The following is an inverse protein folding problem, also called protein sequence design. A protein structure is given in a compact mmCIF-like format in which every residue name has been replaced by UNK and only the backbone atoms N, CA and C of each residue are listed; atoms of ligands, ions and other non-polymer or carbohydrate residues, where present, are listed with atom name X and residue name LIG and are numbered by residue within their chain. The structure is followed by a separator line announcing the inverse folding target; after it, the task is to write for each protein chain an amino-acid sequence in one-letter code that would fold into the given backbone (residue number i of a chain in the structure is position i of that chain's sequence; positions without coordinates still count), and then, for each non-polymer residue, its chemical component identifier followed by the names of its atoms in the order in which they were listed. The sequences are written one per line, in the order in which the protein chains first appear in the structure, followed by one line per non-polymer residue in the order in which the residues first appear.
data_IF_382904776279
#
_entry.id   IF_382904776279
#
_cell.length_a   1.000
_cell.length_b   1.000
_cell.length_c   1.000
_cell.angle_alpha   90.00
_cell.angle_beta   90.00
_cell.angle_gamma   90.00
#
_symmetry.space_group_name_H-M   'P 1'
#
loop_
_entity.id
_entity.type
_entity.pdbx_description
1 polymer ?
#
# COMPACT_ATOMS: atom_id res chain seq x y z
N UNK A 1 34.42 70.89 83.89
CA UNK A 1 33.71 69.31 83.28
C UNK A 1 34.33 68.95 82.19
N UNK A 2 34.26 67.90 81.85
CA UNK A 2 35.03 67.44 80.62
C UNK A 2 34.10 66.54 79.51
N UNK A 3 33.66 67.23 78.23
CA UNK A 3 32.82 66.83 77.36
C UNK A 3 33.36 65.42 76.65
N UNK A 4 33.20 64.63 76.42
CA UNK A 4 33.60 63.33 76.21
C UNK A 4 32.72 62.75 75.07
N UNK A 5 33.18 63.31 73.71
CA UNK A 5 32.83 63.16 72.18
C UNK A 5 32.97 61.59 72.20
N UNK A 6 32.02 60.38 72.19
CA UNK A 6 32.15 59.44 71.31
C UNK A 6 31.66 59.43 69.88
N UNK A 7 32.60 59.07 69.20
CA UNK A 7 32.71 59.07 67.88
C UNK A 7 31.63 57.51 67.28
N UNK A 8 31.04 57.64 66.66
CA UNK A 8 30.17 56.53 65.83
C UNK A 8 31.01 56.12 64.78
N UNK A 9 31.03 54.82 64.67
CA UNK A 9 32.10 54.04 63.60
C UNK A 9 30.85 53.44 62.57
N UNK A 10 30.72 53.96 61.56
CA UNK A 10 30.35 53.62 60.49
C UNK A 10 31.08 52.47 59.41
N UNK A 11 30.79 51.29 59.82
CA UNK A 11 31.42 50.33 58.58
C UNK A 11 30.69 50.12 57.01
N UNK A 12 31.62 50.84 56.92
CA UNK A 12 31.59 50.83 54.59
C UNK A 12 31.48 49.22 54.52
N UNK A 13 30.48 48.80 54.01
CA UNK A 13 30.33 47.73 52.90
C UNK A 13 31.98 48.10 51.94
N UNK A 14 32.42 47.46 51.70
CA UNK A 14 33.41 47.89 50.65
C UNK A 14 32.73 47.11 49.45
N UNK A 15 32.19 47.44 48.30
CA UNK A 15 31.91 47.07 47.02
C UNK A 15 33.08 46.86 46.40
N UNK A 16 33.09 45.71 45.97
CA UNK A 16 34.80 45.32 45.27
C UNK A 16 34.09 45.04 43.85
N UNK A 17 34.57 46.17 43.27
CA UNK A 17 33.77 45.96 41.29
C UNK A 17 34.77 44.47 40.62
N UNK A 18 33.64 44.22 39.79
CA UNK A 18 35.17 42.79 38.78
C UNK A 18 36.06 43.31 38.13
N UNK A 19 37.19 42.26 37.96
CA UNK A 19 38.43 42.89 37.48
C UNK A 19 37.84 42.68 35.62
N UNK A 20 38.19 43.75 34.81
CA UNK A 20 37.79 43.11 33.40
C UNK A 20 38.88 41.73 32.65
N UNK A 21 39.67 41.27 33.58
CA UNK A 21 39.63 39.66 33.07
C UNK A 21 38.57 39.08 33.68
N UNK A 22 38.02 39.13 34.72
CA UNK A 22 36.58 38.06 35.03
C UNK A 22 35.90 38.63 34.19
N UNK A 23 35.56 39.81 33.86
CA UNK A 23 34.31 40.37 32.57
C UNK A 23 34.47 39.10 31.73
N UNK A 24 35.99 39.25 30.96
CA UNK A 24 36.49 38.75 29.58
C UNK A 24 36.24 37.02 30.14
N UNK A 25 36.21 36.41 30.93
CA UNK A 25 36.53 35.31 31.20
C UNK A 25 35.14 34.79 31.13
N UNK A 26 34.25 35.14 31.97
CA UNK A 26 32.81 34.84 32.17
C UNK A 26 32.37 34.67 30.67
N UNK A 27 32.21 35.86 30.06
CA UNK A 27 32.09 35.99 28.66
C UNK A 27 32.10 34.85 27.91
N UNK A 28 33.46 34.38 27.59
CA UNK A 28 34.04 33.25 26.78
C UNK A 28 33.29 32.14 27.16
N UNK A 29 33.48 32.03 28.52
CA UNK A 29 32.77 30.79 29.36
C UNK A 29 31.14 30.49 28.63
N UNK A 30 30.58 31.64 28.83
CA UNK A 30 29.15 31.81 28.36
C UNK A 30 28.75 31.61 27.00
N UNK A 31 29.63 31.92 26.23
CA UNK A 31 29.83 31.51 24.64
C UNK A 31 30.18 30.11 24.43
N UNK A 32 30.83 29.23 24.94
CA UNK A 32 31.45 28.27 24.69
C UNK A 32 30.27 27.23 25.32
N UNK A 33 29.34 27.70 26.85
CA UNK A 33 28.30 27.46 27.02
C UNK A 33 27.45 27.10 26.37
N UNK A 34 27.13 28.10 25.54
CA UNK A 34 25.54 28.13 24.26
C UNK A 34 25.95 27.73 23.40
N UNK A 35 27.21 27.45 22.94
CA UNK A 35 27.63 26.72 21.60
C UNK A 35 27.42 24.93 21.97
N UNK A 36 27.38 24.72 23.22
CA UNK A 36 27.27 23.31 23.43
C UNK A 36 25.86 22.73 23.35
N UNK A 37 24.88 23.74 23.89
CA UNK A 37 23.54 23.81 24.18
C UNK A 37 23.14 23.70 22.55
N UNK A 38 23.40 24.57 21.59
CA UNK A 38 22.79 24.52 20.56
C UNK A 38 23.11 23.29 19.78
N UNK A 39 24.13 23.10 19.69
CA UNK A 39 24.96 21.61 19.61
C UNK A 39 23.96 20.18 19.91
N UNK A 40 24.00 20.37 21.04
CA UNK A 40 23.32 19.31 21.75
C UNK A 40 21.70 19.28 21.21
N UNK A 41 20.45 20.68 21.44
CA UNK A 41 19.78 21.23 20.51
C UNK A 41 19.43 20.81 18.85
N UNK A 42 20.70 20.69 18.50
CA UNK A 42 20.27 20.73 16.95
C UNK A 42 20.29 19.00 16.68
N UNK A 43 21.28 18.11 17.57
CA UNK A 43 21.27 16.55 17.15
C UNK A 43 19.43 16.26 17.82
N UNK A 44 19.48 16.93 18.96
CA UNK A 44 18.18 16.33 19.43
C UNK A 44 16.93 16.57 18.32
N UNK A 45 17.11 17.43 18.14
CA UNK A 45 15.93 18.00 16.74
C UNK A 45 16.18 17.24 15.35
N UNK A 46 17.08 16.36 14.88
CA UNK A 46 17.33 15.64 14.03
C UNK A 46 17.06 14.32 14.42
N UNK A 47 17.03 13.87 15.79
CA UNK A 47 16.43 12.67 16.06
C UNK A 47 15.43 12.65 16.13
N UNK A 48 14.94 13.62 16.78
CA UNK A 48 13.40 14.14 16.65
C UNK A 48 12.24 13.93 14.90
N UNK A 49 13.07 14.41 14.21
CA UNK A 49 12.96 14.51 12.73
C UNK A 49 12.42 12.83 12.67
N UNK A 50 13.77 12.50 12.76
CA UNK A 50 14.16 11.40 11.98
C UNK A 50 13.19 10.10 12.97
N UNK A 51 12.80 10.16 14.13
CA UNK A 51 11.63 9.89 15.05
C UNK A 51 10.62 9.63 14.23
N UNK A 52 10.16 10.78 13.70
CA UNK A 52 8.44 11.31 13.60
C UNK A 52 8.70 10.43 12.31
N UNK A 53 9.44 10.98 11.54
CA UNK A 53 9.51 10.18 9.91
C UNK A 53 9.02 9.02 9.93
N UNK A 54 10.06 8.46 10.76
CA UNK A 54 9.98 6.67 10.85
C UNK A 54 8.94 6.02 11.55
N UNK A 55 7.59 6.91 12.37
CA UNK A 55 6.93 6.98 12.91
C UNK A 55 5.62 6.37 11.90
N UNK A 56 5.80 7.69 11.07
CA UNK A 56 5.05 8.48 10.00
C UNK A 56 4.83 6.71 8.92
N UNK A 57 6.28 6.55 8.61
CA UNK A 57 6.54 5.71 7.69
C UNK A 57 5.52 3.89 8.09
N UNK A 58 5.80 3.72 9.67
CA UNK A 58 5.05 2.85 9.90
C UNK A 58 3.89 2.86 9.72
N UNK A 59 2.89 3.83 10.03
CA UNK A 59 1.92 4.29 10.02
C UNK A 59 1.38 4.14 8.67
N UNK A 60 2.01 4.69 7.75
CA UNK A 60 1.68 4.48 6.30
C UNK A 60 1.29 2.92 5.94
N UNK A 61 2.91 2.48 6.14
CA UNK A 61 3.39 0.99 5.39
C UNK A 61 2.07 -0.01 6.42
N UNK A 62 1.81 0.22 8.02
CA UNK A 62 0.65 -0.57 8.25
C UNK A 62 -0.72 -0.36 7.50
N UNK A 63 -1.47 0.96 7.15
CA UNK A 63 -2.42 1.24 6.37
C UNK A 63 -2.15 0.42 5.01
N UNK A 64 -1.02 0.76 4.22
CA UNK A 64 -0.81 0.11 2.86
C UNK A 64 -1.35 -1.62 3.08
N UNK A 65 -0.50 -2.46 3.83
CA UNK A 65 -0.77 -3.42 4.01
C UNK A 65 -2.44 -4.13 4.65
N UNK A 66 -2.88 -3.13 5.47
CA UNK A 66 -3.97 -3.13 5.74
C UNK A 66 -5.22 -3.55 4.52
N UNK A 67 -5.05 -2.05 3.71
CA UNK A 67 -5.66 -2.28 2.25
C UNK A 67 -5.34 -3.78 1.36
N UNK A 68 -4.21 -3.91 1.27
CA UNK A 68 -3.40 -5.51 0.30
C UNK A 68 -4.18 -6.54 0.68
N UNK A 69 -4.38 -6.68 2.51
CA UNK A 69 -4.99 -7.34 3.36
C UNK A 69 -6.55 -8.08 3.33
N UNK A 70 -6.93 -6.52 2.73
CA UNK A 70 -8.46 -6.78 2.69
C UNK A 70 -8.64 -7.54 1.12
N UNK A 71 -7.99 -6.71 0.15
CA UNK A 71 -7.97 -7.31 -0.93
C UNK A 71 -7.82 -8.10 -1.45
N UNK A 72 -6.50 -8.95 -0.84
CA UNK A 72 -6.28 -10.22 -1.33
C UNK A 72 -7.29 -11.15 -0.47
N UNK A 73 -7.98 -10.82 0.89
CA UNK A 73 -8.83 -11.79 1.49
C UNK A 73 -10.01 -11.79 0.44
N UNK A 74 -10.68 -10.88 -0.63
CA UNK A 74 -11.33 -11.25 -1.55
C UNK A 74 -11.10 -11.98 -2.79
N UNK A 75 -9.71 -11.82 -2.55
CA UNK A 75 -9.38 -12.86 -4.03
C UNK A 75 -9.67 -13.84 -4.25
N UNK A 76 -10.42 -13.86 -5.48
CA UNK A 76 -11.09 -15.60 -6.19
C UNK A 76 -12.38 -15.85 -5.26
N UNK A 77 -13.54 -14.15 -4.58
CA UNK A 77 -14.16 -14.37 -4.67
C UNK A 77 -15.10 -14.65 -5.60
N UNK A 78 -16.01 -14.96 -6.01
CA UNK A 78 -17.22 -15.31 -7.37
C UNK A 78 -16.57 -15.28 -8.17
N UNK A 79 -15.09 -16.28 -8.72
CA UNK A 79 -14.40 -16.38 -9.88
C UNK A 79 -14.95 -17.92 -9.57
N UNK A 80 -14.98 -18.24 -11.37
CA UNK A 80 -15.07 -19.74 -12.10
C UNK A 80 -14.08 -20.61 -11.18
N UNK A 81 -13.97 -21.15 -9.95
CA UNK A 81 -13.54 -22.02 -9.23
C UNK A 81 -13.49 -23.45 -9.67
N UNK A 82 -12.97 -24.24 -9.70
CA UNK A 82 -12.88 -25.90 -10.00
C UNK A 82 -14.18 -26.86 -9.64
N UNK A 83 -15.59 -26.53 -10.13
CA UNK A 83 -16.94 -26.86 -9.72
C UNK A 83 -17.36 -27.91 -9.39
N UNK A 84 -16.40 -29.29 -9.66
CA UNK A 84 -16.26 -30.89 -8.84
C UNK A 84 -14.92 -30.88 -9.18
N UNK A 85 -14.06 -31.55 -8.68
CA UNK A 85 -12.54 -31.86 -8.80
C UNK A 85 -12.57 -33.27 -9.61
N UNK A 86 -11.85 -33.35 -10.46
CA UNK A 86 -11.19 -34.88 -10.50
C UNK A 86 -9.81 -34.53 -10.56
N UNK A 87 -9.19 -33.54 -10.97
CA UNK A 87 -8.12 -32.74 -10.48
C UNK A 87 -7.21 -31.79 -11.22
N UNK A 88 -8.53 -30.47 -10.58
CA UNK A 88 -8.34 -28.96 -10.69
C UNK A 88 -8.74 -28.42 -12.05
N UNK A 89 -10.11 -28.83 -12.59
CA UNK A 89 -10.59 -28.58 -13.53
C UNK A 89 -10.49 -26.86 -14.67
N UNK A 90 -10.24 -25.96 -13.51
CA UNK A 90 -9.90 -24.78 -14.43
C UNK A 90 -9.09 -23.96 -13.50
N UNK A 91 -8.19 -25.02 -13.06
CA UNK A 91 -6.87 -24.81 -12.70
C UNK A 91 -5.79 -25.57 -13.48
N UNK A 92 -5.95 -26.39 -14.13
CA UNK A 92 -5.00 -27.52 -14.75
C UNK A 92 -5.42 -27.21 -16.73
N UNK A 93 -6.01 -26.07 -16.77
CA UNK A 93 -5.77 -25.25 -18.36
C UNK A 93 -4.50 -25.27 -19.06
N UNK A 94 -4.46 -25.85 -20.38
CA UNK A 94 -3.86 -25.95 -20.84
C UNK A 94 -3.96 -25.82 -22.30
N UNK A 95 -3.93 -24.77 -23.13
CA UNK A 95 -3.00 -23.46 -22.63
C UNK A 95 -3.91 -22.80 -21.44
N UNK A 96 -3.84 -21.59 -20.62
CA UNK A 96 -4.16 -21.05 -19.62
C UNK A 96 -4.85 -20.29 -20.58
N UNK A 97 -6.25 -19.98 -20.03
CA UNK A 97 -7.29 -18.87 -20.79
C UNK A 97 -6.31 -17.48 -20.51
N UNK A 98 -6.67 -17.13 -21.62
CA UNK A 98 -6.20 -15.22 -21.72
C UNK A 98 -7.25 -14.80 -22.61
N UNK A 99 -8.05 -13.62 -21.82
CA UNK A 99 -8.76 -12.90 -22.47
C UNK A 99 -8.25 -11.40 -22.96
N UNK A 100 -8.05 -11.03 -24.34
CA UNK A 100 -8.37 -9.49 -24.66
C UNK A 100 -9.91 -9.17 -24.54
N UNK A 101 -9.61 -7.79 -23.32
CA UNK A 101 -10.91 -7.42 -23.31
C UNK A 101 -11.36 -6.02 -24.16
N UNK A 102 -10.27 -5.76 -24.52
CA UNK A 102 -10.42 -4.49 -25.15
C UNK A 102 -9.86 -4.14 -26.58
N UNK A 103 -9.10 -5.33 -27.40
CA UNK A 103 -8.44 -5.56 -28.46
C UNK A 103 -7.48 -4.52 -28.48
N UNK A 104 -6.21 -4.18 -27.15
CA UNK A 104 -5.34 -3.47 -27.07
C UNK A 104 -4.28 -4.10 -26.86
N UNK A 105 -3.23 -3.79 -27.27
CA UNK A 105 -1.71 -4.39 -27.14
C UNK A 105 -1.41 -4.01 -25.72
N UNK A 106 -1.63 -2.71 -25.72
CA UNK A 106 -1.64 -2.06 -24.52
C UNK A 106 -1.79 -2.42 -22.72
N UNK A 107 -3.08 -3.01 -23.18
CA UNK A 107 -3.54 -3.90 -21.92
C UNK A 107 -3.17 -4.88 -21.75
N UNK A 108 -2.80 -5.52 -20.56
CA UNK A 108 -3.01 -6.45 -20.07
C UNK A 108 -3.96 -7.50 -19.95
N UNK A 109 -4.06 -8.69 -20.97
CA UNK A 109 -4.78 -10.06 -20.95
C UNK A 109 -5.42 -10.02 -19.53
N UNK A 110 -6.91 -10.62 -19.63
CA UNK A 110 -7.73 -11.01 -18.58
C UNK A 110 -7.44 -12.60 -18.25
N UNK A 111 -6.46 -12.89 -17.10
CA UNK A 111 -6.46 -14.39 -16.85
C UNK A 111 -7.56 -14.36 -15.70
N UNK A 112 -7.29 -15.78 -15.43
CA UNK A 112 -8.39 -16.77 -14.41
C UNK A 112 -8.18 -16.73 -12.89
N UNK A 113 -7.00 -16.02 -12.81
CA UNK A 113 -6.07 -16.13 -11.59
C UNK A 113 -6.84 -15.36 -10.51
N UNK A 114 -6.95 -15.86 -9.27
CA UNK A 114 -7.23 -15.03 -8.25
C UNK A 114 -6.38 -13.92 -7.74
N UNK A 115 -4.76 -14.16 -7.74
CA UNK A 115 -4.12 -13.05 -7.09
C UNK A 115 -2.76 -13.21 -8.58
N UNK A 116 -2.65 -12.41 -8.66
CA UNK A 116 -0.91 -12.83 -9.97
C UNK A 116 -0.48 -11.27 -9.37
N UNK A 117 1.37 -11.46 -9.13
CA UNK A 117 2.42 -10.70 -8.87
C UNK A 117 3.09 -10.25 -10.21
N UNK A 118 3.08 -9.15 -10.98
CA UNK A 118 3.76 -8.58 -12.27
C UNK A 118 4.76 -8.09 -11.55
N UNK A 119 5.92 -8.66 -11.58
CA UNK A 119 7.88 -8.27 -11.17
C UNK A 119 7.70 -6.87 -12.40
N UNK A 120 8.17 -5.85 -12.07
CA UNK A 120 8.57 -4.93 -12.85
C UNK A 120 9.47 -4.88 -13.28
N UNK A 121 10.61 -5.65 -12.84
CA UNK A 121 12.13 -6.39 -13.39
C UNK A 121 12.40 -5.12 -12.08
N UNK A 122 14.45 -5.05 -12.38
CA UNK A 122 15.35 -3.84 -11.75
C UNK A 122 15.38 -2.75 -12.71
N UNK A 123 13.93 -2.36 -13.55
CA UNK A 123 14.40 -1.19 -13.89
C UNK A 123 13.69 0.13 -13.06
N UNK A 124 14.66 0.92 -12.73
CA UNK A 124 14.11 2.35 -11.34
C UNK A 124 13.21 2.92 -12.20
N UNK A 125 12.61 3.17 -10.36
CA UNK A 125 11.26 3.50 -10.87
C UNK A 125 10.02 2.98 -11.17
N UNK A 126 9.93 1.65 -11.32
CA UNK A 126 8.80 0.42 -11.42
C UNK A 126 8.57 -0.20 -10.30
N UNK A 127 7.22 -0.23 -9.44
CA UNK A 127 6.86 -1.00 -8.84
C UNK A 127 6.22 -2.13 -9.52
N UNK A 128 6.66 -3.11 -8.36
CA UNK A 128 6.05 -4.60 -8.87
C UNK A 128 4.98 -3.92 -8.39
N UNK A 129 3.44 -4.67 -9.56
CA UNK A 129 1.84 -5.11 -9.66
C UNK A 129 1.36 -6.09 -9.27
N UNK A 130 0.54 -6.06 -7.75
CA UNK A 130 -0.39 -6.73 -7.25
C UNK A 130 -1.83 -6.53 -7.81
N UNK A 131 -2.27 -8.00 -8.74
CA UNK A 131 -3.36 -7.71 -9.17
C UNK A 131 -4.39 -8.79 -8.28
N UNK A 132 -5.24 -8.63 -7.61
CA UNK A 132 -6.42 -8.86 -7.07
C UNK A 132 -7.46 -9.37 -7.88
N UNK A 133 -8.14 -10.45 -8.19
CA UNK A 133 -9.31 -10.86 -8.90
C UNK A 133 -10.27 -11.03 -8.10
N UNK A 134 -11.50 -10.79 -7.71
CA UNK A 134 -12.95 -10.49 -7.79
C UNK A 134 -13.92 -10.35 -8.34
N UNK A 135 -15.32 -11.02 -8.36
CA UNK A 135 -16.89 -10.50 -8.57
C UNK A 135 -16.83 -9.57 -7.63
N UNK A 136 -17.64 -8.67 -8.04
CA UNK A 136 -18.65 -7.92 -7.51
C UNK A 136 -19.98 -8.59 -7.70
N UNK A 137 -20.26 -9.36 -7.85
CA UNK A 137 -21.59 -10.00 -8.10
C UNK A 137 -22.41 -11.23 -7.23
N UNK A 138 -22.73 -11.86 -6.87
CA UNK A 138 -23.26 -12.82 -5.95
C UNK A 138 -23.32 -14.25 -6.95
N UNK A 139 -23.03 -13.98 -7.61
CA UNK A 139 -23.41 -15.54 -8.65
C UNK A 139 -22.75 -15.15 -9.93
N UNK A 140 -21.41 -14.60 -10.32
CA UNK A 140 -20.15 -14.82 -11.32
C UNK A 140 -20.04 -16.14 -11.51
N UNK A 141 -19.73 -17.07 -10.64
CA UNK A 141 -19.29 -18.28 -10.88
C UNK A 141 -20.55 -19.65 -11.11
N UNK A 142 -21.67 -18.99 -10.89
CA UNK A 142 -22.55 -20.24 -11.55
C UNK A 142 -22.60 -21.39 -12.77
N UNK A 143 -22.41 -22.25 -13.03
CA UNK A 143 -22.47 -22.72 -14.10
C UNK A 143 -23.24 -23.09 -14.77
N UNK A 144 -23.58 -22.58 -15.96
CA UNK A 144 -24.78 -22.41 -16.84
C UNK A 144 -24.62 -23.50 -18.25
N UNK A 145 -25.04 -24.11 -18.46
CA UNK A 145 -25.32 -24.99 -19.67
C UNK A 145 -25.57 -24.26 -21.02
N UNK A 146 -24.43 -24.62 -21.85
CA UNK A 146 -24.66 -24.38 -23.00
C UNK A 146 -25.83 -24.77 -23.99
N UNK A 147 -26.27 -23.80 -25.13
CA UNK A 147 -27.50 -24.27 -26.24
C UNK A 147 -27.03 -24.72 -27.27
N UNK A 148 -25.80 -24.09 -27.51
CA UNK A 148 -25.31 -24.36 -29.04
C UNK A 148 -23.33 -24.44 -29.05
N UNK A 149 -22.90 -25.40 -28.46
CA UNK A 149 -21.38 -25.63 -28.55
C UNK A 149 -20.43 -25.63 -29.88
N UNK A 150 -21.39 -25.26 -30.76
CA UNK A 150 -20.68 -24.70 -32.29
C UNK A 150 -20.51 -23.24 -32.52
N UNK A 151 -21.32 -22.59 -31.22
CA UNK A 151 -20.76 -20.90 -31.16
C UNK A 151 -19.91 -20.59 -30.10
N UNK A 152 -19.13 -20.95 -30.12
CA UNK A 152 -18.10 -21.33 -28.63
C UNK A 152 -16.53 -21.27 -29.64
N UNK A 153 -17.11 -21.23 -30.78
CA UNK A 153 -15.66 -20.45 -31.72
C UNK A 153 -15.78 -19.40 -32.18
N UNK A 154 -17.29 -19.31 -32.62
CA UNK A 154 -17.89 -18.05 -33.74
C UNK A 154 -17.93 -16.58 -33.14
N UNK A 155 -17.36 -15.68 -34.12
CA UNK A 155 -17.01 -13.93 -33.23
C UNK A 155 -18.18 -13.75 -32.70
N UNK A 156 -19.27 -14.16 -33.04
CA UNK A 156 -20.35 -13.67 -31.94
C UNK A 156 -20.24 -14.01 -30.99
N UNK A 157 -20.22 -14.90 -29.85
CA UNK A 157 -19.90 -15.26 -28.83
C UNK A 157 -21.13 -16.35 -28.48
N UNK A 158 -20.92 -16.79 -27.42
CA UNK A 158 -21.69 -17.67 -26.78
C UNK A 158 -23.27 -17.71 -26.37
N UNK A 159 -24.10 -18.65 -26.80
CA UNK A 159 -25.59 -18.47 -26.26
C UNK A 159 -25.66 -19.56 -24.95
N UNK A 160 -26.18 -18.94 -23.69
CA UNK A 160 -26.57 -19.69 -22.85
C UNK A 160 -27.95 -19.44 -22.77
N UNK A 161 -28.05 -21.26 -22.00
CA UNK A 161 -29.24 -21.61 -21.60
C UNK A 161 -30.47 -21.08 -20.57
N UNK A 162 -29.93 -20.22 -20.27
CA UNK A 162 -30.63 -19.17 -19.20
C UNK A 162 -29.62 -17.87 -18.55
N UNK A 163 -29.98 -16.76 -18.57
CA UNK A 163 -29.37 -16.03 -17.47
C UNK A 163 -28.97 -16.01 -16.26
N UNK A 164 -29.15 -16.68 -15.37
CA UNK A 164 -28.47 -16.88 -14.01
C UNK A 164 -26.88 -16.93 -14.06
N UNK A 165 -26.79 -15.67 -13.54
CA UNK A 165 -25.26 -14.99 -13.49
C UNK A 165 -24.43 -15.04 -14.19
N UNK A 166 -25.06 -14.86 -15.30
CA UNK A 166 -24.71 -14.32 -16.99
C UNK A 166 -25.24 -13.46 -17.49
N UNK A 167 -25.16 -12.40 -18.13
CA UNK A 167 -25.35 -11.15 -19.64
C UNK A 167 -25.20 -11.13 -20.36
N UNK A 168 -25.53 -10.82 -21.21
CA UNK A 168 -24.98 -10.45 -22.74
C UNK A 168 -23.50 -9.67 -22.41
N UNK A 169 -22.23 -9.88 -23.01
CA UNK A 169 -21.55 -9.09 -23.13
C UNK A 169 -20.41 -9.50 -21.59
N UNK A 170 -21.03 -10.47 -20.79
CA UNK A 170 -20.12 -10.84 -19.86
C UNK A 170 -18.85 -11.67 -20.73
N UNK A 171 -18.05 -11.58 -19.93
CA UNK A 171 -17.14 -12.67 -19.91
C UNK A 171 -17.08 -14.29 -19.21
N UNK A 172 -17.01 -15.31 -19.85
CA UNK A 172 -17.29 -16.43 -19.51
C UNK A 172 -16.05 -17.24 -19.53
N UNK A 173 -16.30 -18.46 -18.75
CA UNK A 173 -14.99 -19.63 -18.90
C UNK A 173 -15.93 -20.93 -19.23
N UNK A 174 -14.72 -21.37 -20.56
CA UNK A 174 -15.79 -22.63 -21.04
C UNK A 174 -14.33 -23.65 -20.68
N UNK A 175 -15.09 -24.30 -19.56
CA UNK A 175 -13.70 -25.70 -19.73
C UNK A 175 -14.86 -27.27 -20.00
N UNK A 176 -13.59 -28.00 -20.64
CA UNK A 176 -14.27 -29.24 -21.04
C UNK A 176 -12.49 -29.99 -20.51
N UNK A 177 -12.54 -30.39 -19.79
CA UNK A 177 -11.33 -31.31 -18.79
C UNK A 177 -10.28 -30.41 -19.11
N UNK A 178 -9.30 -30.55 -20.03
CA UNK A 178 -7.99 -30.12 -19.64
C UNK A 178 -8.16 -28.53 -20.48
N UNK A 179 -8.90 -28.00 -21.54
CA UNK A 179 -9.04 -27.31 -22.56
C UNK A 179 -10.11 -26.45 -22.00
N UNK A 180 -9.89 -25.47 -21.96
CA UNK A 180 -10.28 -24.24 -21.07
C UNK A 180 -10.10 -22.86 -22.29
N UNK A 181 -11.27 -22.05 -22.62
CA UNK A 181 -11.53 -20.90 -23.29
C UNK A 181 -12.36 -19.83 -22.70
N UNK A 182 -11.60 -18.88 -22.80
CA UNK A 182 -12.59 -17.46 -22.14
C UNK A 182 -13.19 -16.98 -23.18
N UNK A 183 -14.37 -16.80 -23.47
CA UNK A 183 -15.64 -16.02 -24.97
C UNK A 183 -16.39 -15.24 -23.89
N UNK A 184 -16.84 -14.07 -24.68
CA UNK A 184 -18.09 -13.42 -24.72
C UNK A 184 -19.18 -13.81 -24.39
N UNK A 185 -20.37 -13.97 -23.47
CA UNK A 185 -21.65 -14.35 -24.14
C UNK A 185 -22.56 -12.95 -25.00
N UNK A 186 -22.66 -13.90 -26.10
CA UNK A 186 -23.62 -13.31 -27.09
C UNK A 186 -25.10 -13.06 -26.68
N UNK A 187 -25.77 -13.77 -26.20
CA UNK A 187 -27.04 -14.21 -26.09
C UNK A 187 -27.33 -15.15 -24.52
N UNK A 188 -27.81 -14.27 -23.77
CA UNK A 188 -27.77 -15.15 -22.17
C UNK A 188 -29.00 -15.47 -22.14
N UNK A 189 -30.11 -15.90 -23.08
CA UNK A 189 -31.39 -16.30 -22.81
C UNK A 189 -32.06 -16.91 -23.61
N UNK A 190 -30.76 -17.88 -24.35
CA UNK A 190 -31.23 -18.78 -25.43
C UNK A 190 -32.04 -18.56 -26.81
#
# INVERSE_FOLDING_TARGET
MKLNKKYLSYDRLYHSGFSLVELMVGLVIGLIASLVIMQVFSAFEGQKRSTSGTADAQTNGSIALHHIQRDVQMAGYGLPMPSADADNTSLNCSPFPVFDHDDNPATPDLDVFPLVIDDAGSADGVSDVVTARFSNTAMGAIPVKIVNATNANAATGLAAENNIGCKDNDIVLISQGPLCRMTRVADANG
#
